data_IF_923285523591
#
_entry.id   IF_923285523591
#
_cell.length_a   1.000
_cell.length_b   1.000
_cell.length_c   1.000
_cell.angle_alpha   90.00
_cell.angle_beta   90.00
_cell.angle_gamma   90.00
#
_symmetry.space_group_name_H-M   'P 1'
#
loop_
_entity.id
_entity.type
_entity.pdbx_description
1 polymer ?
#
# COMPACT_ATOMS: atom_id res chain seq x y z
N UNK A 1 -38.15 -26.42 -78.77
CA UNK A 1 -36.94 -27.22 -78.08
C UNK A 1 -36.42 -25.84 -77.22
N UNK A 2 -37.12 -25.82 -75.86
CA UNK A 2 -36.64 -24.26 -74.92
C UNK A 2 -35.83 -24.88 -73.75
N UNK A 3 -34.69 -24.16 -74.25
CA UNK A 3 -33.58 -24.08 -73.31
C UNK A 3 -33.81 -23.20 -71.96
N UNK A 4 -33.81 -23.45 -70.64
CA UNK A 4 -33.60 -22.72 -69.55
C UNK A 4 -32.48 -22.73 -69.04
N UNK A 5 -32.21 -21.07 -69.46
CA UNK A 5 -30.86 -20.67 -68.62
C UNK A 5 -31.00 -20.69 -67.15
N UNK A 6 -30.31 -21.01 -65.77
CA UNK A 6 -30.23 -21.12 -64.94
C UNK A 6 -29.10 -19.97 -64.17
N UNK A 7 -29.88 -19.45 -63.26
CA UNK A 7 -28.87 -18.48 -62.63
C UNK A 7 -28.64 -18.38 -61.41
N UNK A 8 -27.66 -18.72 -61.02
CA UNK A 8 -27.37 -19.00 -59.30
C UNK A 8 -27.37 -17.75 -59.08
N UNK A 9 -27.78 -17.71 -57.32
CA UNK A 9 -28.02 -16.33 -57.18
C UNK A 9 -26.18 -16.30 -55.83
N UNK A 10 -25.31 -15.55 -56.28
CA UNK A 10 -24.41 -15.39 -54.85
C UNK A 10 -24.47 -14.57 -54.02
N UNK A 11 -24.65 -15.25 -52.59
CA UNK A 11 -25.06 -14.70 -51.60
C UNK A 11 -23.53 -13.92 -51.29
N UNK A 12 -23.64 -12.69 -51.40
CA UNK A 12 -22.27 -12.37 -50.38
C UNK A 12 -22.73 -11.97 -48.61
N UNK A 13 -21.36 -12.76 -48.31
CA UNK A 13 -21.64 -12.71 -46.84
C UNK A 13 -20.78 -11.57 -46.19
N UNK A 14 -21.43 -10.66 -45.42
CA UNK A 14 -20.76 -9.82 -45.04
C UNK A 14 -20.31 -10.36 -43.34
N UNK A 15 -18.77 -10.21 -43.17
CA UNK A 15 -18.81 -10.73 -41.86
C UNK A 15 -18.31 -8.94 -41.21
N UNK A 16 -18.84 -9.40 -40.03
CA UNK A 16 -18.79 -7.97 -39.26
C UNK A 16 -17.98 -8.01 -38.30
N UNK A 17 -16.93 -7.27 -38.39
CA UNK A 17 -16.05 -7.52 -37.75
C UNK A 17 -16.28 -6.59 -36.51
N UNK A 18 -16.43 -7.21 -35.04
CA UNK A 18 -16.13 -6.36 -33.82
C UNK A 18 -15.25 -5.75 -33.46
N UNK A 19 -14.41 -4.64 -33.85
CA UNK A 19 -13.33 -4.29 -33.12
C UNK A 19 -13.68 -4.12 -31.66
N UNK A 20 -13.40 -4.80 -30.69
CA UNK A 20 -13.55 -4.43 -29.69
C UNK A 20 -12.07 -3.71 -29.15
N UNK A 21 -12.81 -2.20 -28.65
CA UNK A 21 -12.05 -1.38 -28.21
C UNK A 21 -11.40 -1.53 -26.77
N UNK A 22 -10.56 -1.89 -26.46
CA UNK A 22 -10.19 -1.82 -24.79
C UNK A 22 -9.97 -0.29 -24.94
N UNK A 23 -10.41 0.36 -23.97
CA UNK A 23 -9.98 1.59 -23.14
C UNK A 23 -9.67 1.52 -22.45
N UNK A 24 -8.05 1.70 -22.41
CA UNK A 24 -7.13 1.56 -21.57
C UNK A 24 -7.25 3.41 -20.91
N UNK A 25 -7.68 3.10 -20.31
CA UNK A 25 -7.84 4.32 -19.28
C UNK A 25 -6.73 4.43 -18.71
N UNK A 26 -5.74 5.49 -19.02
CA UNK A 26 -4.68 5.89 -18.77
C UNK A 26 -4.83 6.95 -17.59
N UNK A 27 -4.53 6.41 -16.22
CA UNK A 27 -4.72 6.90 -14.98
C UNK A 27 -2.96 8.36 -15.27
N UNK A 28 -3.97 9.64 -15.74
CA UNK A 28 -2.96 10.78 -15.70
C UNK A 28 -2.97 11.66 -14.03
N UNK A 29 -1.01 11.29 -14.11
CA UNK A 29 -0.64 11.90 -12.77
C UNK A 29 -0.83 13.30 -13.26
N UNK A 30 -1.84 13.81 -12.17
CA UNK A 30 -2.13 14.84 -11.94
C UNK A 30 -1.66 15.69 -11.24
N UNK A 31 -0.81 17.79 -11.22
CA UNK A 31 -0.16 18.48 -10.84
C UNK A 31 -0.79 18.02 -8.86
N UNK A 32 -1.98 17.30 -8.89
CA UNK A 32 -1.99 17.29 -7.15
C UNK A 32 -2.17 15.83 -6.92
N UNK A 33 -1.39 14.83 -7.37
CA UNK A 33 -1.38 13.49 -7.15
C UNK A 33 -2.22 12.79 -7.67
N UNK A 34 -2.36 11.47 -7.05
CA UNK A 34 -3.02 10.62 -7.99
C UNK A 34 -4.59 11.01 -7.55
N UNK A 35 -5.29 11.06 -8.49
CA UNK A 35 -6.85 10.68 -8.16
C UNK A 35 -7.33 9.65 -8.28
N UNK A 36 -7.95 8.65 -7.91
CA UNK A 36 -8.72 7.51 -8.25
C UNK A 36 -10.37 7.51 -8.42
N UNK A 37 -11.04 6.78 -8.56
CA UNK A 37 -12.46 6.72 -8.77
C UNK A 37 -12.90 6.13 -7.53
N UNK A 38 -13.85 6.69 -7.11
CA UNK A 38 -14.65 6.43 -5.76
C UNK A 38 -15.21 4.89 -6.34
N UNK A 39 -15.48 4.06 -5.45
CA UNK A 39 -16.11 2.47 -5.34
C UNK A 39 -15.73 1.44 -5.40
N UNK A 40 -14.00 1.15 -5.60
CA UNK A 40 -13.47 0.47 -5.81
C UNK A 40 -13.26 -0.71 -4.35
N UNK A 41 -13.36 0.10 -3.31
CA UNK A 41 -13.60 -1.02 -2.19
C UNK A 41 -14.75 -1.03 -2.03
N UNK A 42 -15.03 -2.35 -1.13
CA UNK A 42 -15.92 -2.91 -0.26
C UNK A 42 -16.29 -1.96 0.76
N UNK A 43 -15.64 -1.33 1.46
CA UNK A 43 -15.58 -0.73 2.71
C UNK A 43 -15.18 1.11 2.23
N UNK A 44 -16.08 1.93 1.79
CA UNK A 44 -15.96 3.43 1.68
C UNK A 44 -14.76 4.29 2.60
N UNK A 45 -14.27 3.87 4.00
CA UNK A 45 -12.95 3.87 4.76
C UNK A 45 -11.53 3.59 4.22
N UNK A 46 -11.85 2.19 3.07
CA UNK A 46 -10.76 2.27 2.25
C UNK A 46 -10.75 2.07 1.12
N UNK A 47 -11.81 2.97 0.22
CA UNK A 47 -11.77 3.87 -1.17
C UNK A 47 -11.20 4.60 -0.87
N UNK A 48 -9.84 4.73 -1.78
CA UNK A 48 -8.67 5.80 -2.15
C UNK A 48 -10.10 6.27 -3.27
N UNK A 49 -9.90 7.99 -2.87
CA UNK A 49 -10.33 9.26 -4.14
C UNK A 49 -8.85 9.64 -4.52
N UNK A 50 -8.32 9.72 -3.47
CA UNK A 50 -6.94 10.68 -3.59
C UNK A 50 -5.30 10.00 -2.92
N UNK A 51 -4.40 9.92 -3.70
CA UNK A 51 -3.48 9.96 -2.69
C UNK A 51 -2.14 11.24 -3.12
N UNK A 52 -1.52 11.26 -2.18
CA UNK A 52 -0.36 12.51 -2.93
C UNK A 52 0.96 12.42 -1.62
N UNK A 53 2.18 12.87 -1.98
CA UNK A 53 3.12 13.27 -1.51
C UNK A 53 3.42 14.38 -1.64
N UNK A 54 4.49 15.19 -0.28
CA UNK A 54 4.46 16.88 -1.03
C UNK A 54 5.36 17.06 0.50
N UNK A 55 6.72 18.23 -0.10
CA UNK A 55 7.71 18.21 0.58
C UNK A 55 7.49 19.62 0.73
N UNK A 56 8.36 19.96 1.90
CA UNK A 56 8.49 21.30 2.44
C UNK A 56 9.84 21.53 3.41
N UNK A 57 10.82 21.83 3.14
CA UNK A 57 12.36 21.87 3.79
C UNK A 57 12.59 20.18 3.82
N UNK A 58 12.55 19.63 4.55
CA UNK A 58 13.17 18.03 5.00
C UNK A 58 12.12 17.21 5.42
N UNK A 59 11.02 18.08 5.33
CA UNK A 59 9.65 17.52 5.85
C UNK A 59 8.78 16.86 4.10
N UNK A 60 8.56 15.74 4.52
CA UNK A 60 7.25 15.20 3.60
C UNK A 60 5.99 14.74 4.36
N UNK A 61 5.24 15.45 3.64
CA UNK A 61 3.67 14.63 3.64
C UNK A 61 3.28 13.92 3.12
N UNK A 62 2.35 12.83 3.41
CA UNK A 62 2.07 11.73 3.07
C UNK A 62 0.67 12.25 3.13
N UNK A 63 -0.26 11.74 2.20
CA UNK A 63 -1.72 12.06 1.80
C UNK A 63 -2.56 11.16 1.43
N UNK A 64 -3.81 10.56 2.08
CA UNK A 64 -4.54 9.23 1.85
C UNK A 64 -5.85 10.47 1.65
N UNK A 65 -6.74 10.53 0.83
CA UNK A 65 -8.23 10.32 0.83
C UNK A 65 -9.07 9.40 0.58
N UNK A 66 -10.24 9.18 1.13
CA UNK A 66 -10.73 8.18 0.97
C UNK A 66 -12.46 8.47 0.64
N UNK A 67 -13.65 7.87 0.38
CA UNK A 67 -14.97 7.94 0.23
C UNK A 67 -15.49 8.21 1.28
N UNK A 68 -15.27 7.56 2.59
CA UNK A 68 -15.72 7.51 3.59
C UNK A 68 -14.87 8.45 4.63
N UNK A 69 -14.86 7.71 5.79
CA UNK A 69 -14.32 8.19 6.97
C UNK A 69 -13.03 6.96 7.48
N UNK A 70 -11.96 8.35 6.67
CA UNK A 70 -10.46 7.55 6.94
C UNK A 70 -10.39 6.95 8.34
N UNK A 71 -9.89 5.70 8.73
CA UNK A 71 -9.03 5.42 9.96
C UNK A 71 -10.76 4.85 11.19
N UNK A 72 -11.61 5.01 10.08
CA UNK A 72 -13.16 4.34 10.91
C UNK A 72 -13.09 2.76 11.74
N UNK A 73 -12.48 2.50 10.49
CA UNK A 73 -12.69 0.66 10.51
C UNK A 73 -11.12 0.24 10.66
N UNK A 74 -11.39 -0.57 11.42
CA UNK A 74 -10.12 -1.58 12.52
C UNK A 74 -10.09 -2.76 12.61
N UNK A 75 -9.12 -3.56 12.54
CA UNK A 75 -9.78 -5.00 12.68
C UNK A 75 -10.10 -5.50 14.25
N UNK A 76 -11.01 -6.25 13.94
CA UNK A 76 -11.36 -6.92 15.34
C UNK A 76 -10.03 -8.08 16.20
N UNK A 77 -9.90 -7.50 17.54
CA UNK A 77 -9.34 -8.94 18.31
C UNK A 77 -9.51 -9.61 17.93
N UNK A 78 -8.59 -10.80 18.07
CA UNK A 78 -9.16 -12.47 18.17
C UNK A 78 -8.69 -12.58 19.10
N UNK A 79 -7.35 -12.04 20.23
CA UNK A 79 -7.31 -12.62 21.03
C UNK A 79 -5.89 -13.57 21.03
N UNK A 80 -5.10 -13.29 19.93
CA UNK A 80 -4.04 -14.07 19.73
C UNK A 80 -3.60 -13.92 18.29
N UNK A 81 -2.20 -13.36 18.67
CA UNK A 81 -0.79 -12.82 17.58
C UNK A 81 -1.22 -13.86 16.39
N UNK A 82 -1.28 -14.66 16.26
CA UNK A 82 -1.06 -16.00 15.17
C UNK A 82 -2.57 -15.87 14.68
N UNK A 83 -2.69 -15.08 13.44
CA UNK A 83 -3.78 -14.90 12.70
C UNK A 83 -4.67 -13.86 12.87
N UNK A 84 -4.06 -12.41 13.85
CA UNK A 84 -4.47 -11.40 13.61
C UNK A 84 -4.74 -10.94 12.49
N UNK A 85 -5.47 -9.87 11.88
CA UNK A 85 -5.35 -8.99 11.17
C UNK A 85 -4.83 -7.49 11.15
N UNK A 86 -4.24 -6.83 10.25
CA UNK A 86 -3.57 -5.80 10.47
C UNK A 86 -4.15 -4.90 9.13
N UNK A 87 -4.77 -3.95 9.71
CA UNK A 87 -5.30 -2.60 8.75
C UNK A 87 -4.34 -1.66 8.41
N UNK A 88 -4.09 -1.18 6.80
CA UNK A 88 -3.10 -0.37 6.85
C UNK A 88 -3.70 0.82 5.46
N UNK A 89 -2.93 1.77 5.65
CA UNK A 89 -2.99 3.12 4.91
C UNK A 89 -1.44 2.92 4.06
N UNK A 90 -1.45 2.91 3.12
CA UNK A 90 0.04 2.87 2.44
C UNK A 90 0.59 3.39 1.25
N UNK A 91 2.00 3.90 1.50
CA UNK A 91 2.67 4.42 0.09
C UNK A 91 3.79 3.42 -0.04
N UNK A 92 3.75 2.55 -1.33
CA UNK A 92 4.36 2.11 -1.86
C UNK A 92 5.71 3.09 -2.35
N UNK A 93 6.75 3.10 -2.41
CA UNK A 93 7.59 4.12 -3.30
C UNK A 93 8.68 3.24 -4.04
N UNK A 94 9.00 4.29 -4.91
CA UNK A 94 10.37 3.77 -5.54
C UNK A 94 11.57 4.10 -5.09
N UNK A 95 11.83 4.38 -4.01
CA UNK A 95 12.74 5.20 -2.66
C UNK A 95 13.68 4.02 -2.25
N UNK A 96 14.67 3.83 -2.58
CA UNK A 96 15.90 3.06 -1.71
C UNK A 96 15.89 3.29 -0.37
N UNK A 97 15.47 1.57 0.18
CA UNK A 97 15.52 1.51 2.28
C UNK A 97 16.55 1.83 2.45
N UNK A 98 17.68 2.28 1.80
CA UNK A 98 18.82 2.43 2.58
C UNK A 98 18.48 4.23 2.63
N UNK A 99 17.78 4.88 2.12
CA UNK A 99 16.69 6.26 2.15
C UNK A 99 16.58 6.76 4.03
N UNK A 100 15.73 5.22 4.70
CA UNK A 100 15.67 5.49 5.75
C UNK A 100 16.52 4.10 6.34
N UNK A 101 17.08 4.08 6.62
CA UNK A 101 17.97 3.10 7.75
C UNK A 101 18.40 1.88 7.08
N UNK A 102 17.61 1.09 6.26
CA UNK A 102 17.20 -0.46 5.74
C UNK A 102 18.66 -0.56 5.15
N UNK A 103 18.70 -1.75 4.81
CA UNK A 103 19.79 -2.77 3.51
C UNK A 103 19.61 -1.65 2.41
N UNK A 104 21.01 -1.06 1.27
CA UNK A 104 20.47 -1.24 -0.15
C UNK A 104 19.54 -1.92 -0.65
N UNK A 105 18.55 -1.69 -1.69
CA UNK A 105 18.11 -2.45 -2.61
C UNK A 105 17.21 -3.82 -1.69
N UNK A 106 17.24 -3.71 -0.58
CA UNK A 106 16.42 -4.52 0.56
C UNK A 106 14.91 -4.63 -0.18
N UNK A 107 14.42 -4.28 -1.10
CA UNK A 107 12.82 -4.63 -1.62
C UNK A 107 12.52 -3.17 -2.17
N UNK A 108 10.69 -3.33 -1.92
CA UNK A 108 10.24 -1.92 -2.00
C UNK A 108 10.32 -1.18 -0.72
N UNK A 109 10.26 -0.19 -0.73
CA UNK A 109 9.95 0.63 0.52
C UNK A 109 8.75 1.54 0.64
N UNK A 110 7.78 0.78 1.24
CA UNK A 110 6.45 1.33 1.83
C UNK A 110 6.26 2.31 2.80
N UNK A 111 5.91 3.63 2.97
CA UNK A 111 5.24 4.08 4.49
C UNK A 111 3.70 3.09 4.73
N UNK A 112 3.40 3.14 5.79
CA UNK A 112 2.43 2.21 6.34
C UNK A 112 1.82 3.30 7.47
N UNK A 113 0.30 3.05 7.22
CA UNK A 113 -0.16 3.79 8.93
C UNK A 113 -1.07 2.53 8.85
N UNK A 114 -0.66 2.03 10.10
CA UNK A 114 -1.50 0.63 10.59
C UNK A 114 -2.23 0.23 11.99
N UNK A 115 -3.35 -0.04 11.95
CA UNK A 115 -3.91 -0.49 13.50
C UNK A 115 -4.13 -2.02 13.52
N UNK A 116 -3.78 -2.90 14.87
CA UNK A 116 -3.69 -4.10 14.87
C UNK A 116 -3.75 -4.45 16.58
N UNK A 117 -4.72 -4.98 16.62
CA UNK A 117 -5.21 -4.54 18.17
C UNK A 117 -5.26 -5.82 19.12
N UNK A 118 -4.87 -6.63 18.44
CA UNK A 118 -4.42 -7.95 19.23
C UNK A 118 -2.54 -8.02 19.89
N UNK A 119 -1.93 -6.88 19.59
CA UNK A 119 0.08 -6.78 19.74
C UNK A 119 0.12 -5.31 19.79
N UNK A 120 1.20 -5.16 20.28
CA UNK A 120 1.89 -3.63 20.15
C UNK A 120 3.63 -4.04 19.50
N UNK A 121 3.76 -3.37 18.25
CA UNK A 121 5.31 -3.72 17.71
C UNK A 121 5.93 -2.28 17.59
N UNK A 122 5.25 -1.03 18.86
CA UNK A 122 6.52 0.16 18.73
C UNK A 122 6.42 0.34 20.35
N UNK A 123 7.54 -0.55 21.06
CA UNK A 123 7.87 -0.85 21.97
C UNK A 123 8.79 0.93 22.67
N UNK A 124 8.79 1.29 21.70
CA UNK A 124 9.93 3.22 21.45
C UNK A 124 8.39 4.01 22.27
N UNK A 125 7.72 4.56 21.27
CA UNK A 125 6.78 5.14 21.40
C UNK A 125 5.45 4.76 22.23
N UNK A 126 4.98 6.08 22.67
CA UNK A 126 3.65 5.90 23.19
C UNK A 126 2.59 6.76 22.34
N UNK A 127 1.67 6.09 21.64
CA UNK A 127 0.69 6.76 20.78
C UNK A 127 -0.23 7.19 21.21
N UNK A 128 -0.91 6.53 22.24
CA UNK A 128 -2.02 7.52 22.98
C UNK A 128 -1.61 8.05 23.67
N UNK A 129 -0.45 8.73 24.33
CA UNK A 129 0.22 9.42 25.37
C UNK A 129 -0.32 9.20 27.07
N UNK A 130 -0.93 7.93 27.28
CA UNK A 130 -1.14 7.13 28.04
C UNK A 130 -0.06 6.84 29.39
N UNK A 131 0.97 7.12 28.94
CA UNK A 131 2.61 6.37 29.48
C UNK A 131 2.98 5.06 29.74
N UNK A 132 1.55 4.48 28.92
CA UNK A 132 1.80 2.72 28.65
C UNK A 132 2.12 2.15 27.29
N UNK A 133 3.42 2.28 27.01
CA UNK A 133 3.74 1.58 25.50
C UNK A 133 3.08 0.40 25.34
N UNK A 134 2.76 -0.23 26.04
CA UNK A 134 2.22 -1.73 25.15
C UNK A 134 0.63 -1.99 25.47
N UNK A 135 -0.19 -0.63 25.15
CA UNK A 135 -1.60 -1.04 25.03
C UNK A 135 -1.46 -0.17 23.50
N UNK A 136 -0.78 0.05 22.52
CA UNK A 136 -1.23 1.21 21.18
C UNK A 136 -1.49 0.35 20.08
N UNK A 137 -1.03 -1.07 20.22
CA UNK A 137 -1.61 -1.51 18.69
C UNK A 137 -2.91 -1.02 17.85
N UNK A 138 -3.59 -0.97 18.98
CA UNK A 138 -5.16 -0.81 18.36
C UNK A 138 -5.29 0.77 17.65
N UNK A 139 -3.82 1.95 18.16
CA UNK A 139 -4.15 3.08 17.37
C UNK A 139 -3.14 3.19 16.39
N UNK A 140 -3.74 4.37 15.42
CA UNK A 140 -2.95 3.81 13.99
C UNK A 140 -1.93 5.23 14.27
N UNK A 141 -0.60 3.93 13.73
CA UNK A 141 0.46 4.73 14.07
C UNK A 141 1.23 3.98 12.69
N UNK A 142 2.74 5.21 12.58
CA UNK A 142 3.52 4.31 11.56
C UNK A 142 4.38 3.53 11.24
N UNK A 143 4.61 2.78 10.05
CA UNK A 143 6.08 2.29 10.07
C UNK A 143 6.75 2.84 8.74
N UNK A 144 7.86 2.41 7.96
CA UNK A 144 8.70 2.28 7.33
C UNK A 144 8.69 0.86 7.21
N UNK A 145 8.54 0.48 5.91
CA UNK A 145 8.23 -0.78 5.77
C UNK A 145 8.63 -1.49 4.28
N UNK A 146 9.63 -2.60 4.48
CA UNK A 146 10.67 -3.32 2.75
C UNK A 146 9.79 -4.73 2.66
N UNK A 147 9.05 -4.71 1.27
CA UNK A 147 8.13 -5.47 1.08
C UNK A 147 8.77 -6.32 -0.03
N UNK A 148 8.54 -7.19 -0.38
CA UNK A 148 9.30 -8.58 -1.56
C UNK A 148 7.99 -9.47 -1.75
N UNK A 149 7.65 -9.91 -3.10
CA UNK A 149 7.14 -11.19 -3.60
C UNK A 149 7.50 -12.26 -3.00
N UNK A 150 6.65 -12.57 -2.06
CA UNK A 150 6.69 -13.67 -1.21
C UNK A 150 5.58 -15.02 -1.81
N UNK A 151 5.78 -16.16 -2.15
CA UNK A 151 4.99 -17.03 -2.46
C UNK A 151 4.58 -17.98 -1.29
N UNK A 152 4.85 -17.95 -0.11
CA UNK A 152 4.43 -18.49 0.98
C UNK A 152 3.40 -17.35 1.35
N UNK A 153 2.92 -16.13 1.03
CA UNK A 153 1.95 -15.49 1.68
C UNK A 153 1.13 -15.52 0.34
N UNK A 154 1.52 -16.45 -0.61
CA UNK A 154 0.51 -16.54 -1.66
C UNK A 154 1.08 -16.24 -3.04
N UNK A 155 0.16 -16.89 -4.19
CA UNK A 155 0.89 -16.80 -5.51
C UNK A 155 0.78 -15.14 -6.02
N UNK A 156 1.94 -14.56 -6.44
CA UNK A 156 1.70 -13.18 -5.99
C UNK A 156 1.32 -12.11 -5.00
N UNK A 157 1.38 -12.73 -3.92
CA UNK A 157 1.07 -12.21 -2.89
C UNK A 157 3.11 -11.41 -2.60
N UNK A 158 2.57 -10.10 -1.52
CA UNK A 158 3.79 -9.79 -0.75
C UNK A 158 3.81 -9.94 0.71
N UNK A 159 5.01 -9.82 1.20
CA UNK A 159 5.35 -10.26 2.46
C UNK A 159 6.38 -8.93 2.85
N UNK A 160 5.74 -8.48 4.17
CA UNK A 160 7.35 -7.91 4.89
C UNK A 160 8.31 -9.11 4.84
N UNK A 161 9.56 -8.15 4.52
CA UNK A 161 10.73 -8.83 4.33
C UNK A 161 11.41 -9.61 5.57
N UNK A 162 11.50 -10.70 6.11
CA UNK A 162 12.27 -11.28 6.81
C UNK A 162 13.47 -11.56 7.12
N UNK A 163 13.94 -11.07 8.30
CA UNK A 163 15.26 -11.03 9.11
C UNK A 163 15.45 -12.77 9.27
N UNK A 164 16.00 -13.01 8.83
CA UNK A 164 16.35 -14.91 9.40
C UNK A 164 17.32 -14.95 10.60
N UNK A 165 17.29 -16.34 11.18
CA UNK A 165 17.86 -16.20 12.14
C UNK A 165 19.27 -16.04 11.93
N UNK A 166 19.38 -15.23 12.90
CA UNK A 166 21.52 -15.15 13.43
C UNK A 166 21.61 -14.12 12.38
N UNK A 167 20.98 -13.32 10.84
CA UNK A 167 21.61 -12.39 10.33
C UNK A 167 21.28 -11.33 10.98
N UNK A 168 22.22 -10.01 10.59
CA UNK A 168 22.50 -8.72 11.34
C UNK A 168 22.27 -7.65 9.85
N UNK A 169 21.08 -7.46 9.38
CA UNK A 169 21.11 -6.76 8.31
C UNK A 169 21.17 -5.03 9.35
N UNK A 170 21.55 -4.09 8.17
CA UNK A 170 21.41 -2.83 8.90
C UNK A 170 20.10 -2.46 8.95
N UNK A 171 20.11 -1.76 10.04
CA UNK A 171 18.49 -1.34 10.58
C UNK A 171 18.58 0.20 10.54
N UNK A 172 17.24 0.29 10.99
CA UNK A 172 17.10 1.95 11.89
C UNK A 172 17.25 1.96 13.12
N UNK A 173 17.43 3.59 13.49
CA UNK A 173 17.62 3.52 14.88
C UNK A 173 16.07 3.14 15.74
N UNK A 174 15.11 3.41 14.83
CA UNK A 174 13.62 3.06 15.56
C UNK A 174 13.20 1.82 15.28
N UNK A 175 13.86 0.68 14.59
CA UNK A 175 13.76 -0.56 14.70
C UNK A 175 12.96 -1.32 15.84
N UNK A 176 11.79 -1.77 16.02
CA UNK A 176 10.91 -2.46 16.90
C UNK A 176 11.50 -3.69 17.72
N UNK A 177 12.44 -3.81 17.12
CA UNK A 177 13.18 -5.32 17.17
C UNK A 177 12.25 -6.83 17.01
N UNK A 178 11.55 -6.85 16.04
CA UNK A 178 10.74 -7.63 15.30
C UNK A 178 11.85 -8.32 14.27
N UNK A 179 11.51 -9.55 13.79
CA UNK A 179 12.71 -9.72 13.31
C UNK A 179 11.91 -9.80 11.28
N UNK A 180 11.56 -8.54 11.28
CA UNK A 180 11.34 -8.07 10.26
C UNK A 180 12.16 -6.78 9.76
N UNK A 181 12.02 -6.68 8.63
CA UNK A 181 12.62 -4.48 7.93
C UNK A 181 11.25 -4.44 7.88
N UNK A 182 11.20 -3.59 9.54
CA UNK A 182 9.85 -2.85 9.50
C UNK A 182 10.86 -1.53 10.29
N UNK A 183 10.27 -0.38 10.46
CA UNK A 183 10.50 0.88 11.32
C UNK A 183 9.30 1.58 11.74
N UNK A 184 9.74 1.89 13.37
CA UNK A 184 8.17 2.77 13.70
C UNK A 184 8.62 4.36 14.24
N UNK A 185 9.27 4.82 12.96
CA UNK A 185 9.67 6.51 13.25
C UNK A 185 8.45 7.26 13.85
N UNK A 186 9.14 8.21 15.19
CA UNK A 186 8.46 8.89 15.57
C UNK A 186 7.14 10.12 14.95
N UNK A 187 6.24 9.11 14.60
CA UNK A 187 5.36 10.33 13.59
C UNK A 187 3.51 9.71 13.41
N UNK A 188 3.08 10.58 14.15
CA UNK A 188 1.69 10.57 14.43
C UNK A 188 0.91 10.80 12.81
N UNK A 189 0.06 9.63 12.66
CA UNK A 189 -0.53 10.11 11.32
C UNK A 189 -2.35 11.18 12.15
N UNK A 190 -2.60 11.89 11.07
CA UNK A 190 -3.44 13.38 11.68
C UNK A 190 -4.49 12.17 10.65
N UNK A 191 -5.83 12.32 11.40
CA UNK A 191 -7.22 11.77 10.70
C UNK A 191 -7.84 13.10 10.65
N UNK A 192 -8.79 13.54 9.62
CA UNK A 192 -9.75 14.74 9.49
C UNK A 192 -10.88 14.27 8.52
N UNK A 193 -11.82 13.85 8.83
CA UNK A 193 -12.69 13.15 8.27
C UNK A 193 -12.10 12.39 7.09
N UNK A 194 -12.58 12.31 5.83
CA UNK A 194 -12.55 11.44 4.76
C UNK A 194 -10.55 11.02 4.46
N UNK A 195 -9.69 12.41 5.40
CA UNK A 195 -8.40 11.94 5.04
C UNK A 195 -7.63 11.55 6.05
N UNK A 196 -6.48 11.27 5.45
CA UNK A 196 -5.08 10.72 6.31
C UNK A 196 -4.14 11.74 6.18
N UNK A 197 -3.67 12.01 6.43
CA UNK A 197 -1.79 13.01 6.62
C UNK A 197 -1.13 12.72 7.91
N UNK A 198 0.16 12.09 7.49
CA UNK A 198 1.68 11.91 7.85
C UNK A 198 2.48 12.83 7.63
N UNK A 199 3.45 13.34 8.31
CA UNK A 199 4.31 13.74 8.12
C UNK A 199 5.46 13.60 9.02
N UNK A 200 6.59 13.13 7.76
CA UNK A 200 7.95 12.58 7.83
C UNK A 200 9.21 13.23 7.51
N UNK A 201 10.00 13.31 8.47
CA UNK A 201 11.25 13.90 8.33
C UNK A 201 12.51 12.75 7.57
N UNK A 202 13.06 13.43 6.06
CA UNK A 202 13.38 12.42 5.64
C UNK A 202 14.71 13.54 5.58
N UNK A 203 15.79 12.64 5.58
CA UNK A 203 17.18 12.81 5.29
C UNK A 203 17.74 13.47 4.17
N UNK A 204 17.28 12.46 3.21
CA UNK A 204 17.89 12.81 1.82
C UNK A 204 16.39 13.25 1.04
N UNK A 205 15.81 14.35 1.31
CA UNK A 205 14.53 14.73 0.66
C UNK A 205 14.54 15.08 -1.16
N UNK A 206 16.23 14.54 -1.75
CA UNK A 206 16.17 15.63 -2.78
C UNK A 206 15.87 13.68 -3.85
N UNK A 207 16.33 12.57 -3.18
CA UNK A 207 15.71 11.37 -3.63
C UNK A 207 14.42 11.02 -3.31
N UNK A 208 13.41 11.59 -2.45
CA UNK A 208 12.09 11.29 -2.13
C UNK A 208 11.57 12.30 -3.28
N UNK A 209 12.23 13.52 -3.71
CA UNK A 209 11.54 13.71 -4.87
C UNK A 209 11.75 13.90 -6.13
N UNK A 210 12.76 12.63 -6.63
CA UNK A 210 12.59 11.78 -7.98
C UNK A 210 11.92 10.12 -7.68
N UNK A 211 11.41 10.11 -6.74
CA UNK A 211 10.47 8.89 -6.45
C UNK A 211 9.42 9.19 -7.13
N UNK A 212 9.12 7.91 -7.49
CA UNK A 212 7.32 7.70 -7.71
C UNK A 212 6.99 6.90 -6.61
N UNK A 213 5.36 6.63 -6.49
CA UNK A 213 4.78 5.75 -5.62
C UNK A 213 3.02 6.00 -5.83
N UNK A 214 2.66 5.36 -5.43
CA UNK A 214 0.96 4.91 -5.34
C UNK A 214 0.44 4.96 -4.05
N UNK A 215 -0.90 4.97 -3.79
CA UNK A 215 -1.36 4.69 -2.49
C UNK A 215 -2.11 3.61 -2.62
N UNK A 216 -2.45 2.62 -1.32
CA UNK A 216 -2.78 1.46 -1.39
C UNK A 216 -3.55 1.95 0.21
N UNK A 217 -4.61 0.88 0.37
CA UNK A 217 -5.27 0.37 1.40
C UNK A 217 -5.14 -0.79 1.22
N UNK A 218 -5.13 -1.86 2.27
CA UNK A 218 -4.60 -3.00 2.56
C UNK A 218 -4.87 -3.78 4.34
N UNK A 219 -5.27 -5.45 3.73
CA UNK A 219 -5.18 -5.68 5.36
C UNK A 219 -4.15 -6.58 5.35
N UNK A 220 -3.12 -7.10 5.91
CA UNK A 220 -2.14 -7.76 6.51
C UNK A 220 -2.69 -8.71 7.52
N UNK A 221 -2.02 -9.94 7.69
CA UNK A 221 -2.12 -11.01 8.68
C UNK A 221 -0.88 -11.58 9.27
N UNK A 222 -0.93 -11.72 10.34
CA UNK A 222 0.08 -12.00 11.00
C UNK A 222 0.73 -13.65 11.02
N UNK A 223 1.69 -14.66 10.61
CA UNK A 223 1.49 -15.88 10.62
C UNK A 223 1.95 -16.12 12.29
N UNK A 224 1.80 -17.60 12.11
CA UNK A 224 2.06 -18.27 13.33
C UNK A 224 3.38 -18.34 13.98
N UNK A 225 4.02 -18.32 12.43
CA UNK A 225 5.89 -18.61 12.65
C UNK A 225 6.13 -17.43 12.11
N UNK A 226 7.20 -16.97 13.05
CA UNK A 226 7.90 -15.48 12.82
C UNK A 226 8.88 -15.64 11.33
N UNK A 227 8.99 -16.95 10.88
CA UNK A 227 9.92 -16.58 9.67
C UNK A 227 9.08 -17.46 8.41
N UNK A 228 7.70 -17.18 9.00
CA UNK A 228 6.95 -18.24 7.62
C UNK A 228 6.37 -17.45 6.23
N UNK A 229 6.60 -15.86 5.94
CA UNK A 229 6.94 -14.92 7.30
C UNK A 229 6.00 -14.23 8.20
N UNK A 230 6.51 -13.33 8.59
CA UNK A 230 5.78 -13.20 10.15
C UNK A 230 4.35 -12.16 9.50
N UNK A 231 5.00 -11.45 8.74
CA UNK A 231 3.21 -10.46 8.11
C UNK A 231 3.53 -10.58 6.43
N UNK A 232 2.47 -10.84 6.37
CA UNK A 232 2.08 -11.01 4.78
C UNK A 232 0.86 -10.31 4.02
N UNK A 233 0.65 -9.44 3.17
CA UNK A 233 -0.50 -8.84 2.80
C UNK A 233 -1.38 -9.64 1.89
N UNK A 234 -2.41 -9.99 2.94
CA UNK A 234 -3.58 -10.76 2.54
C UNK A 234 -4.88 -10.32 1.67
N UNK A 235 -4.95 -9.14 1.83
CA UNK A 235 -6.00 -8.49 1.18
C UNK A 235 -5.60 -6.97 0.70
N UNK A 236 -5.69 -6.44 -0.48
CA UNK A 236 -5.96 -5.71 -1.41
C UNK A 236 -7.06 -5.05 -1.43
N UNK A 237 -7.63 -3.92 -0.20
CA UNK A 237 -8.72 -3.04 -0.58
C UNK A 237 -8.86 -2.32 -1.84
N UNK A 238 -8.14 -1.03 -2.02
CA UNK A 238 -7.91 -0.25 -2.97
C UNK A 238 -6.73 0.17 -3.80
N UNK A 239 -6.09 0.04 -4.66
CA UNK A 239 -5.00 0.91 -5.09
C UNK A 239 -5.43 2.19 -6.14
N UNK A 240 -4.65 3.27 -6.01
CA UNK A 240 -5.10 4.75 -5.78
C UNK A 240 -5.01 4.82 -7.55
N UNK A 241 -4.21 3.91 -8.01
CA UNK A 241 -3.35 3.47 -9.75
C UNK A 241 -4.57 2.27 -10.28
N UNK A 242 -4.72 1.68 -10.03
CA UNK A 242 -6.18 0.49 -9.93
C UNK A 242 -4.98 -0.58 -10.11
N UNK A 243 -3.64 -0.20 -10.91
CA UNK A 243 -2.75 -1.18 -11.01
C UNK A 243 -1.35 -1.67 -10.45
N UNK A 244 -1.13 -0.63 -9.23
CA UNK A 244 0.48 -0.70 -8.60
C UNK A 244 1.72 -0.13 -9.41
N UNK A 245 0.65 0.31 -10.83
CA UNK A 245 1.97 0.95 -11.35
C UNK A 245 2.94 2.09 -11.45
N UNK A 246 2.75 2.57 -9.90
CA UNK A 246 3.35 3.93 -9.21
C UNK A 246 3.72 5.41 -9.74
N UNK A 247 1.90 5.71 -10.25
CA UNK A 247 2.57 7.13 -11.15
C UNK A 247 2.50 7.70 -10.79
N UNK A 248 2.03 8.52 -9.09
CA UNK A 248 2.56 9.61 -8.56
C UNK A 248 4.07 10.11 -8.52
N UNK A 249 3.96 11.31 -8.44
CA UNK A 249 5.12 12.19 -8.77
C UNK A 249 4.87 13.33 -7.40
N UNK A 250 6.21 13.23 -6.62
CA UNK A 250 6.32 13.71 -5.28
C UNK A 250 6.38 15.46 -6.12
N UNK A 251 5.18 16.03 -5.32
CA UNK A 251 5.00 17.63 -5.55
C UNK A 251 3.99 17.69 -6.57
N UNK A 252 3.70 17.05 -7.28
CA UNK A 252 3.24 16.93 -8.82
C UNK A 252 1.34 16.73 -8.40
#
# INVERSE_FOLDING_TARGET
MMTFKNTVPTLLAHTLSAVLLFSVSSVMAHSNGIKAQAGNAKDAAFDIIHAKITTKGDLATFHIGVSGKAGAVKPTATGKLAGSDVFSYVWPTTLDPAEVGFEKDAGILALAVTAHPDFDDTPLYDENGDGNKTNDGNVWHSHWVVLKPNDKCGKGSLGVVDIPKGEKPTLPKTWPGLPLLIDSPDATPIFKGDSLDITIKIDNITNLKLAKFDGVTSGLRVNESAHAPLLCVKDVFDVASGDLSLPGIVNK
#
